data_IF_827366093713
#
_entry.id   IF_827366093713
#
_cell.length_a   1.000
_cell.length_b   1.000
_cell.length_c   1.000
_cell.angle_alpha   90.00
_cell.angle_beta   90.00
_cell.angle_gamma   90.00
#
_symmetry.space_group_name_H-M   'P 1'
#
loop_
_entity.id
_entity.type
_entity.pdbx_description
1 polymer ?
#
# COMPACT_ATOMS: atom_id res chain seq x y z
N UNK A 1 -17.43 16.90 1.84
CA UNK A 1 -17.50 15.50 1.53
C UNK A 1 -17.93 15.46 0.04
N UNK A 2 -18.91 16.44 -0.72
CA UNK A 2 -19.13 16.57 -2.11
C UNK A 2 -18.44 16.32 -2.95
N UNK A 3 -16.88 17.37 -2.91
CA UNK A 3 -16.09 17.49 -3.99
C UNK A 3 -15.07 16.34 -3.80
N UNK A 4 -15.02 15.73 -2.71
CA UNK A 4 -14.19 14.43 -2.31
C UNK A 4 -14.47 13.01 -3.57
N UNK A 5 -16.27 12.88 -2.76
CA UNK A 5 -16.91 11.77 -4.28
C UNK A 5 -16.36 12.31 -5.45
N UNK A 6 -16.87 13.65 -5.92
CA UNK A 6 -16.71 13.81 -7.39
C UNK A 6 -15.05 13.24 -7.98
N UNK A 7 -14.19 13.45 -6.86
CA UNK A 7 -12.86 13.25 -7.49
C UNK A 7 -12.68 12.18 -7.19
N UNK A 8 -13.18 11.37 -6.18
CA UNK A 8 -12.95 10.00 -6.62
C UNK A 8 -13.73 9.43 -7.77
N UNK A 9 -14.46 9.25 -7.77
CA UNK A 9 -15.60 9.28 -9.03
C UNK A 9 -14.71 9.42 -10.64
N UNK A 10 -14.06 10.25 -10.63
CA UNK A 10 -13.25 10.32 -11.98
C UNK A 10 -11.88 9.96 -11.61
N UNK A 11 -11.15 9.30 -10.95
CA UNK A 11 -10.21 7.89 -10.84
C UNK A 11 -11.02 6.66 -11.81
N UNK A 12 -9.95 6.35 -12.47
CA UNK A 12 -10.00 4.64 -13.01
C UNK A 12 -9.81 3.70 -11.92
N UNK A 13 -10.70 2.81 -12.29
CA UNK A 13 -11.11 1.37 -11.20
C UNK A 13 -9.72 0.90 -10.75
N UNK A 14 -8.66 0.76 -11.27
CA UNK A 14 -7.86 -0.04 -10.94
C UNK A 14 -7.15 1.02 -9.74
N UNK A 15 -6.84 2.46 -9.68
CA UNK A 15 -6.59 2.89 -8.88
C UNK A 15 -7.24 3.41 -7.97
N UNK A 16 -8.92 3.54 -8.00
CA UNK A 16 -9.56 3.04 -7.06
C UNK A 16 -9.71 2.05 -5.79
N UNK A 17 -8.94 0.83 -6.61
CA UNK A 17 -8.84 -0.24 -5.86
C UNK A 17 -7.71 -0.10 -5.25
N UNK A 18 -6.52 0.65 -6.04
CA UNK A 18 -5.38 0.33 -4.83
C UNK A 18 -5.58 1.50 -3.51
N UNK A 19 -6.48 2.47 -3.84
CA UNK A 19 -6.22 3.71 -3.15
C UNK A 19 -7.04 2.94 -1.82
N UNK A 20 -8.14 2.55 -1.67
CA UNK A 20 -9.42 2.19 -1.09
C UNK A 20 -8.67 0.98 -0.38
N UNK A 21 -7.83 0.09 -0.90
CA UNK A 21 -6.84 -1.34 -0.54
C UNK A 21 -6.22 -1.08 0.62
N UNK A 22 -5.23 0.03 -0.25
CA UNK A 22 -4.06 1.00 0.61
C UNK A 22 -4.60 1.42 2.09
N UNK A 23 -5.78 2.27 1.84
CA UNK A 23 -5.91 3.31 3.00
C UNK A 23 -6.40 2.74 4.25
N UNK A 24 -7.20 1.53 3.99
CA UNK A 24 -7.85 0.95 4.82
C UNK A 24 -6.56 -0.08 5.58
N UNK A 25 -5.66 -0.81 4.80
CA UNK A 25 -4.45 -1.47 5.67
C UNK A 25 -3.63 -0.23 6.62
N UNK A 26 -3.92 0.70 5.92
CA UNK A 26 -3.24 1.64 6.48
C UNK A 26 -3.78 2.23 7.95
N UNK A 27 -4.57 2.36 7.80
CA UNK A 27 -5.90 2.74 9.03
C UNK A 27 -5.87 1.33 10.05
N UNK A 28 -5.91 -0.03 9.39
CA UNK A 28 -5.68 -1.08 10.23
C UNK A 28 -4.26 -1.08 11.46
N UNK A 29 -3.24 -0.97 10.43
CA UNK A 29 -1.70 -0.79 11.24
C UNK A 29 -2.08 0.68 11.88
N UNK A 30 -2.59 1.22 12.15
CA UNK A 30 -2.60 3.11 12.38
C UNK A 30 -3.40 2.81 13.89
N UNK A 31 -3.97 2.23 13.98
CA UNK A 31 -4.81 1.63 14.93
C UNK A 31 -3.78 0.65 16.21
N UNK A 32 -3.27 -0.52 15.20
CA UNK A 32 -2.42 -1.45 16.06
C UNK A 32 -1.07 -0.59 16.62
N UNK A 33 -0.80 0.39 15.78
CA UNK A 33 0.44 1.38 16.75
C UNK A 33 0.06 2.34 17.44
N UNK A 34 -0.90 2.69 17.34
CA UNK A 34 -1.66 3.66 18.77
C UNK A 34 -1.95 2.71 20.09
N UNK A 35 -2.18 1.90 19.60
CA UNK A 35 -2.86 0.75 21.14
C UNK A 35 -1.43 0.05 21.56
N UNK A 36 -0.50 -0.58 20.64
CA UNK A 36 0.27 -1.43 21.17
C UNK A 36 1.79 -0.85 21.59
N UNK A 37 2.39 -0.18 20.87
CA UNK A 37 3.79 0.87 21.10
C UNK A 37 3.46 2.30 20.77
N UNK A 38 4.44 2.57 22.45
CA UNK A 38 4.99 4.36 21.73
C UNK A 38 5.67 4.59 20.92
N UNK A 39 6.77 3.75 20.99
CA UNK A 39 8.24 4.49 19.97
C UNK A 39 8.57 3.50 18.82
N UNK A 40 7.81 2.65 18.46
CA UNK A 40 8.20 1.23 17.60
C UNK A 40 7.18 1.20 16.62
N UNK A 41 7.65 0.85 14.89
CA UNK A 41 6.38 0.46 14.28
C UNK A 41 6.05 -0.82 13.99
N UNK A 42 5.03 -1.34 14.18
CA UNK A 42 4.39 -2.57 13.87
C UNK A 42 3.62 -2.88 12.80
N UNK A 43 3.82 -4.26 12.66
CA UNK A 43 2.78 -4.58 11.46
C UNK A 43 2.61 -5.80 11.97
N UNK A 44 1.60 -6.61 12.87
CA UNK A 44 0.92 -7.80 12.60
C UNK A 44 1.80 -7.91 14.33
N UNK A 45 2.66 -8.90 13.95
CA UNK A 45 3.60 -9.51 15.08
C UNK A 45 4.99 -9.19 14.68
N UNK A 46 5.56 -8.08 14.05
CA UNK A 46 6.57 -7.58 13.65
C UNK A 46 6.88 -6.61 14.10
N UNK A 47 7.85 -6.15 14.38
CA UNK A 47 8.70 -4.51 15.22
C UNK A 47 9.73 -4.28 14.37
N UNK A 48 9.28 -2.83 14.12
CA UNK A 48 10.54 -1.93 13.82
C UNK A 48 11.13 -1.16 14.71
N UNK A 49 12.26 -0.67 15.23
CA UNK A 49 12.88 0.16 16.11
C UNK A 49 13.17 1.73 14.86
N UNK A 50 12.09 2.41 14.59
CA UNK A 50 11.99 3.22 13.81
C UNK A 50 10.79 4.08 14.38
N UNK A 51 10.89 5.63 14.05
CA UNK A 51 9.85 6.72 15.03
C UNK A 51 8.42 6.05 13.88
N UNK A 52 7.17 5.58 14.53
CA UNK A 52 6.27 5.17 14.02
C UNK A 52 5.38 6.69 13.00
N UNK A 53 5.57 7.66 13.46
CA UNK A 53 4.81 9.03 12.79
C UNK A 53 5.81 9.03 11.31
N UNK A 54 6.66 9.18 11.01
CA UNK A 54 8.01 9.58 10.04
C UNK A 54 7.07 8.35 9.23
N UNK A 55 7.03 7.00 9.72
CA UNK A 55 6.67 5.99 8.36
C UNK A 55 5.63 5.89 8.00
N UNK A 56 4.42 6.20 8.98
CA UNK A 56 2.81 6.54 8.15
C UNK A 56 2.96 7.60 7.54
N UNK A 57 3.16 9.01 7.41
CA UNK A 57 4.00 9.66 6.97
C UNK A 57 3.92 9.58 5.29
N UNK A 58 5.49 8.83 5.09
CA UNK A 58 5.87 8.06 4.15
C UNK A 58 4.99 7.27 3.17
N UNK A 59 4.42 6.92 3.99
CA UNK A 59 3.04 5.25 3.61
C UNK A 59 2.31 6.24 3.07
N UNK A 60 1.41 7.34 3.18
CA UNK A 60 0.34 7.62 2.89
C UNK A 60 1.26 8.85 1.67
N UNK A 61 2.28 9.49 1.19
CA UNK A 61 2.96 9.26 0.36
C UNK A 61 2.83 8.92 -0.84
N UNK A 62 3.30 7.51 -0.09
CA UNK A 62 3.69 6.46 -1.08
C UNK A 62 2.00 6.00 -1.98
N UNK A 63 1.06 5.96 -0.94
CA UNK A 63 -0.46 5.75 -1.41
C UNK A 63 -0.62 6.62 -2.44
N UNK A 64 -0.44 8.16 -2.25
CA UNK A 64 -1.00 9.12 -2.95
C UNK A 64 0.35 8.88 -4.63
N UNK A 65 0.93 8.74 -4.23
CA UNK A 65 2.92 8.47 -5.74
C UNK A 65 1.36 7.86 -6.15
N UNK A 66 1.35 6.59 -5.78
CA UNK A 66 0.89 5.39 -6.68
C UNK A 66 -0.30 5.57 -7.54
N UNK A 67 -1.49 6.03 -6.74
CA UNK A 67 -2.58 6.12 -6.82
C UNK A 67 -2.84 7.10 -8.11
N UNK A 68 -1.95 7.79 -8.19
CA UNK A 68 -1.58 9.13 -8.90
C UNK A 68 -0.54 8.70 -10.57
N UNK A 69 -0.03 7.30 -10.09
CA UNK A 69 0.68 7.04 -11.12
C UNK A 69 0.30 5.91 -12.01
N UNK A 70 -0.68 5.08 -11.23
CA UNK A 70 -2.14 4.20 -11.92
C UNK A 70 -3.20 5.03 -12.15
N UNK A 71 -3.43 6.00 -12.44
CA UNK A 71 -4.03 6.82 -12.63
C UNK A 71 -3.83 7.60 -14.62
N UNK A 72 -2.81 7.68 -14.27
CA UNK A 72 -2.05 8.40 -15.48
C UNK A 72 -1.86 7.18 -15.93
N UNK A 73 -1.51 6.29 -16.02
CA UNK A 73 -1.08 4.88 -17.08
C UNK A 73 -2.54 4.86 -17.58
N UNK A 74 -3.28 4.46 -16.53
CA UNK A 74 -4.78 4.16 -17.04
C UNK A 74 -5.34 4.99 -18.10
N UNK A 75 -5.63 6.70 -18.06
CA UNK A 75 -5.69 7.86 -18.84
C UNK A 75 -4.54 7.73 -20.14
N UNK A 76 -3.82 7.41 -19.99
CA UNK A 76 -2.77 7.11 -21.11
C UNK A 76 -3.04 5.59 -22.08
N UNK A 77 -3.93 5.35 -21.93
CA UNK A 77 -4.56 3.73 -22.37
C UNK A 77 -3.91 2.56 -22.03
N UNK A 78 -2.91 2.76 -21.25
CA UNK A 78 -2.29 1.43 -20.29
C UNK A 78 -3.21 0.63 -19.13
N UNK A 79 -4.69 0.41 -19.74
CA UNK A 79 -5.52 0.00 -18.81
C UNK A 79 -4.78 -1.38 -18.15
N UNK A 80 -4.64 -2.11 -18.93
CA UNK A 80 -4.40 -3.58 -18.94
C UNK A 80 -2.78 -3.27 -17.81
N UNK A 81 -1.81 -2.83 -18.14
CA UNK A 81 -0.55 -2.32 -17.47
C UNK A 81 -1.42 -1.22 -16.22
N UNK A 82 -2.02 -0.54 -16.01
CA UNK A 82 -2.54 -0.35 -14.72
C UNK A 82 -2.74 -1.89 -13.59
N UNK A 83 -3.57 -2.64 -13.86
CA UNK A 83 -3.73 -3.45 -13.53
C UNK A 83 -2.93 -4.54 -12.91
N UNK A 84 -2.31 -4.73 -14.15
CA UNK A 84 -0.66 -5.79 -13.73
C UNK A 84 -0.09 -4.98 -12.47
N UNK A 85 0.43 -3.43 -12.77
CA UNK A 85 0.83 -2.86 -11.76
C UNK A 85 0.24 -2.72 -10.47
N UNK A 86 -0.88 -3.34 -10.08
CA UNK A 86 -2.06 -3.65 -8.71
C UNK A 86 -1.61 -4.58 -8.02
N UNK A 87 -1.44 -5.91 -9.01
CA UNK A 87 -1.07 -7.18 -8.98
C UNK A 87 0.29 -7.08 -8.63
N UNK A 88 1.20 -6.90 -9.17
CA UNK A 88 2.53 -6.66 -8.74
C UNK A 88 2.99 -6.70 -7.25
N UNK A 89 2.80 -5.82 -6.54
CA UNK A 89 3.08 -6.42 -5.36
C UNK A 89 3.47 -7.64 -4.46
N UNK A 90 1.48 -8.33 -5.14
CA UNK A 90 0.89 -9.97 -4.37
C UNK A 90 2.21 -10.19 -5.04
N UNK A 91 2.19 -10.58 -6.19
CA UNK A 91 3.03 -11.34 -6.65
C UNK A 91 4.21 -11.28 -6.17
N UNK A 92 5.26 -10.39 -6.17
CA UNK A 92 6.27 -9.98 -5.79
C UNK A 92 6.59 -10.86 -4.25
N UNK A 93 5.34 -10.37 -3.40
CA UNK A 93 5.32 -10.69 -2.10
C UNK A 93 5.40 -12.20 -2.08
N UNK A 94 4.76 -13.35 -2.53
CA UNK A 94 4.68 -14.32 -2.94
C UNK A 94 5.79 -15.28 -3.44
N UNK A 95 6.81 -14.18 -4.47
CA UNK A 95 7.79 -14.81 -5.09
C UNK A 95 8.85 -14.66 -4.25
N UNK A 96 8.93 -13.69 -3.56
CA UNK A 96 9.94 -13.54 -2.26
C UNK A 96 10.10 -14.39 -1.14
N UNK A 97 8.75 -14.65 -0.83
CA UNK A 97 8.50 -15.36 0.25
C UNK A 97 9.39 -17.02 -0.36
N UNK A 98 8.73 -17.25 -1.03
CA UNK A 98 9.20 -18.64 -1.54
C UNK A 98 10.44 -18.91 -1.91
N UNK A 99 11.40 -17.94 -2.52
CA UNK A 99 12.52 -17.63 -2.51
C UNK A 99 13.37 -17.87 -1.46
N UNK A 100 12.70 -17.43 0.23
CA UNK A 100 13.36 -17.09 1.29
C UNK A 100 12.94 -18.62 2.15
N UNK A 101 11.81 -19.49 1.37
CA UNK A 101 11.78 -20.83 2.32
C UNK A 101 12.51 -21.56 1.64
N UNK A 102 12.98 -21.72 -0.15
CA UNK A 102 13.66 -22.64 -0.66
C UNK A 102 15.05 -22.54 -0.81
N UNK A 103 15.65 -21.34 -0.52
CA UNK A 103 16.97 -20.78 -0.23
C UNK A 103 17.84 -21.07 0.78
N UNK A 104 17.06 -21.69 2.07
CA UNK A 104 17.43 -21.96 3.49
C UNK A 104 18.07 -20.84 4.11
N UNK A 105 17.73 -19.67 3.66
CA UNK A 105 18.15 -17.94 4.45
C UNK A 105 16.85 -18.17 5.57
N UNK A 106 17.55 -18.53 6.98
CA UNK A 106 16.64 -18.94 7.97
C UNK A 106 16.53 -17.48 8.84
N UNK A 107 15.44 -16.85 8.81
CA UNK A 107 14.99 -15.49 9.61
C UNK A 107 15.63 -15.57 10.91
#
# INVERSE_FOLDING_TARGET
MKYFSKIYENICEPSKLYFTVSTLILIIIGIQNITTSKNNYCIGPYECDTSSEKMFVFKLLYIVFWTWLLDVFCRAGYKNLSWFLVLYPIILMFLLISLFIFSGITL
#
